data_IF_767207524224
#
_entry.id   IF_767207524224
#
_cell.length_a   1.000
_cell.length_b   1.000
_cell.length_c   1.000
_cell.angle_alpha   90.00
_cell.angle_beta   90.00
_cell.angle_gamma   90.00
#
_symmetry.space_group_name_H-M   'P 1'
#
loop_
_entity.id
_entity.type
_entity.pdbx_description
1 polymer ?
#
# COMPACT_ATOMS: atom_id res chain seq x y z
N UNK A 1 10.47 19.49 7.75
CA UNK A 1 9.42 19.56 6.91
C UNK A 1 8.31 18.27 6.78
N UNK A 2 7.92 17.84 8.46
CA UNK A 2 7.01 16.92 8.00
C UNK A 2 5.22 17.39 7.87
N UNK A 3 4.53 16.53 7.20
CA UNK A 3 2.96 17.34 7.26
C UNK A 3 2.41 17.42 6.35
N UNK A 4 2.74 17.64 4.83
CA UNK A 4 2.04 18.21 3.62
C UNK A 4 1.57 17.45 3.24
N UNK A 5 0.83 15.99 3.82
CA UNK A 5 -0.25 14.77 3.34
C UNK A 5 0.37 14.13 1.74
N UNK A 6 2.24 14.26 2.02
CA UNK A 6 2.33 13.14 0.88
C UNK A 6 2.06 11.85 0.55
N UNK A 7 2.22 11.43 1.96
CA UNK A 7 1.77 10.00 2.29
C UNK A 7 -0.11 9.48 1.94
N UNK A 8 -0.48 11.07 2.17
CA UNK A 8 -1.87 10.82 2.32
C UNK A 8 -2.37 10.62 1.13
N UNK A 9 -1.72 11.60 0.11
CA UNK A 9 -2.22 11.90 -1.22
C UNK A 9 -1.74 10.27 -1.92
N UNK A 10 -0.66 9.59 -1.60
CA UNK A 10 -0.56 8.16 -2.07
C UNK A 10 -1.43 7.12 -1.87
N UNK A 11 -1.83 6.78 -0.63
CA UNK A 11 -2.98 6.68 -0.01
C UNK A 11 -4.22 7.06 -0.42
N UNK A 12 -4.69 8.26 -0.81
CA UNK A 12 -5.71 8.31 -1.43
C UNK A 12 -6.17 7.83 -2.99
N UNK A 13 -5.00 7.84 -3.82
CA UNK A 13 -4.80 7.42 -4.75
C UNK A 13 -4.86 5.94 -5.03
N UNK A 14 -4.12 5.57 -4.06
CA UNK A 14 -4.15 3.40 -4.04
C UNK A 14 -5.51 3.16 -3.74
N UNK A 15 -5.72 3.78 -3.08
CA UNK A 15 -7.29 3.26 -2.42
C UNK A 15 -8.24 3.86 -2.88
N UNK A 16 -8.54 4.61 -4.04
CA UNK A 16 -9.65 4.80 -4.90
C UNK A 16 -9.59 4.04 -5.98
N UNK A 17 -11.39 3.31 -5.85
CA UNK A 17 -11.69 2.73 -6.28
C UNK A 17 -12.26 3.38 -8.30
N UNK A 18 -11.69 4.37 -8.49
CA UNK A 18 -12.31 4.71 -9.95
C UNK A 18 -10.45 4.75 -10.44
N UNK A 19 -9.40 4.64 -9.69
CA UNK A 19 -8.09 4.54 -10.10
C UNK A 19 -7.61 3.42 -10.62
N UNK A 20 -7.70 2.26 -9.26
CA UNK A 20 -7.31 0.62 -9.33
C UNK A 20 -7.76 -0.12 -10.44
N UNK A 21 -9.18 0.35 -11.02
CA UNK A 21 -9.50 -0.84 -12.23
C UNK A 21 -7.95 -0.47 -13.36
N UNK A 22 -7.72 0.17 -13.67
CA UNK A 22 -6.42 0.81 -14.46
C UNK A 22 -5.29 0.28 -14.40
N UNK A 23 -5.00 -0.34 -13.45
CA UNK A 23 -3.71 -0.97 -13.15
C UNK A 23 -3.87 -2.21 -12.82
N UNK A 24 -3.32 -3.59 -13.74
CA UNK A 24 -3.00 -4.88 -13.57
C UNK A 24 -2.84 -5.09 -12.14
N UNK A 25 -1.40 -5.09 -11.71
CA UNK A 25 -0.71 -5.02 -10.44
C UNK A 25 -0.60 -3.67 -9.91
N UNK A 26 -0.99 -4.06 -8.38
CA UNK A 26 -0.31 -2.53 -7.63
C UNK A 26 0.00 -3.07 -6.20
N UNK A 27 0.69 -2.56 -5.38
CA UNK A 27 1.59 -2.59 -4.46
C UNK A 27 1.59 -1.61 -3.26
N UNK A 28 0.98 -1.42 -2.16
CA UNK A 28 1.63 -0.57 -1.12
C UNK A 28 2.74 -1.40 -0.26
N UNK A 29 3.96 -0.85 0.08
CA UNK A 29 5.25 -0.78 0.81
C UNK A 29 5.57 0.29 1.57
N UNK A 30 5.94 -0.33 2.64
CA UNK A 30 6.56 0.82 3.61
C UNK A 30 7.93 0.26 3.79
N UNK A 31 8.55 1.27 3.35
CA UNK A 31 10.28 0.83 3.76
C UNK A 31 10.74 2.25 4.51
N UNK A 32 11.80 0.78 5.45
CA UNK A 32 11.96 1.95 6.99
C UNK A 32 13.23 2.70 6.73
N UNK A 33 13.96 3.39 7.43
CA UNK A 33 15.15 3.94 7.18
C UNK A 33 16.49 3.20 6.75
N UNK A 34 16.36 1.92 7.54
CA UNK A 34 17.55 0.80 7.05
C UNK A 34 16.33 -0.67 6.45
N UNK A 35 17.23 -0.96 5.54
CA UNK A 35 16.34 -2.02 4.51
C UNK A 35 17.42 -3.02 4.22
N UNK A 36 17.15 -4.33 3.87
CA UNK A 36 17.64 -5.11 3.06
C UNK A 36 17.06 -5.63 2.32
N UNK A 37 18.21 -5.12 0.80
CA UNK A 37 17.39 -5.22 -0.51
C UNK A 37 16.44 -6.21 -1.05
N UNK A 38 16.54 -7.60 -0.41
CA UNK A 38 16.27 -8.43 -0.50
C UNK A 38 14.79 -8.73 -0.09
N UNK A 39 14.62 -8.38 1.10
CA UNK A 39 13.62 -8.16 2.30
C UNK A 39 12.65 -7.17 1.24
N UNK A 40 13.37 -6.43 0.94
CA UNK A 40 12.23 -5.42 -0.12
C UNK A 40 11.82 -6.07 -1.08
N UNK A 41 12.66 -6.42 -2.12
CA UNK A 41 11.70 -7.20 -3.02
C UNK A 41 11.67 -7.94 -2.54
N UNK A 42 11.18 -9.10 -1.65
CA UNK A 42 10.43 -10.11 -1.58
C UNK A 42 8.63 -9.53 -1.35
N UNK A 43 8.71 -8.25 -0.72
CA UNK A 43 8.00 -7.51 0.14
C UNK A 43 6.72 -6.95 -1.02
N UNK A 44 7.97 -6.58 -1.67
CA UNK A 44 7.19 -5.91 -3.40
C UNK A 44 6.44 -6.85 -4.05
N UNK A 45 7.57 -7.78 -4.37
CA UNK A 45 6.54 -9.12 -5.07
C UNK A 45 5.51 -10.17 -4.67
N UNK A 46 5.54 -9.62 -3.14
CA UNK A 46 4.39 -10.49 -2.43
C UNK A 46 3.19 -9.63 -2.97
N UNK A 47 3.56 -8.42 -3.18
CA UNK A 47 2.31 -6.98 -2.80
C UNK A 47 1.76 -7.53 -3.91
N UNK A 48 2.32 -7.38 -5.02
CA UNK A 48 1.99 -7.45 -6.49
C UNK A 48 1.05 -9.18 -6.95
N UNK A 49 2.02 -10.01 -6.45
CA UNK A 49 1.33 -11.35 -6.42
C UNK A 49 -0.51 -11.27 -5.82
N UNK A 50 -0.09 -10.77 -4.52
CA UNK A 50 -1.49 -10.73 -3.84
C UNK A 50 -2.65 -9.47 -4.97
N UNK A 51 -2.03 -8.78 -5.49
CA UNK A 51 -2.92 -7.67 -6.39
C UNK A 51 -3.38 -7.75 -7.66
N UNK A 52 -2.99 -9.26 -8.19
CA UNK A 52 -3.15 -10.03 -9.57
C UNK A 52 -4.82 -9.97 -9.53
N UNK A 53 -5.49 -9.82 -10.13
CA UNK A 53 -6.89 -9.92 -10.74
C UNK A 53 -7.13 -11.18 -11.18
N UNK A 54 -5.86 -11.80 -11.98
CA UNK A 54 -6.12 -13.10 -12.79
C UNK A 54 -6.43 -13.91 -11.79
N UNK A 55 -5.96 -13.79 -10.91
CA UNK A 55 -6.20 -15.69 -9.56
C UNK A 55 -7.38 -15.11 -8.80
N UNK A 56 -8.70 -15.08 -9.11
CA UNK A 56 -9.57 -15.43 -8.38
C UNK A 56 -9.72 -15.99 -7.01
N UNK A 57 -9.41 -15.59 -5.92
CA UNK A 57 -10.22 -15.40 -4.60
C UNK A 57 -10.25 -14.12 -3.71
N UNK A 58 -11.73 -13.32 -4.28
CA UNK A 58 -11.84 -12.37 -3.56
C UNK A 58 -12.26 -12.69 -2.07
N UNK A 59 -11.62 -12.87 -1.30
CA UNK A 59 -11.71 -12.69 0.23
C UNK A 59 -11.21 -12.64 1.06
N UNK A 60 -11.15 -11.75 1.96
CA UNK A 60 -10.52 -11.00 3.37
C UNK A 60 -9.12 -10.35 3.01
N UNK A 61 -9.17 -8.99 3.71
CA UNK A 61 -9.66 -8.47 5.13
C UNK A 61 -9.82 -7.03 4.75
N UNK A 62 -11.23 -6.41 5.31
CA UNK A 62 -10.52 -4.73 5.60
C UNK A 62 -10.36 -4.86 6.98
N UNK A 63 -9.06 -4.73 6.25
CA UNK A 63 -8.13 -3.59 7.79
C UNK A 63 -8.01 -3.03 7.20
N UNK A 64 -8.92 -2.06 8.13
CA UNK A 64 -9.17 -0.79 8.34
C UNK A 64 -7.18 -0.44 8.55
N UNK A 65 -6.84 0.57 7.45
CA UNK A 65 -5.77 1.56 7.78
C UNK A 65 -6.38 2.55 9.24
N UNK A 66 -5.96 1.99 10.13
CA UNK A 66 -6.26 3.45 11.21
C UNK A 66 -5.07 4.27 11.00
N UNK A 67 -6.13 5.77 10.76
CA UNK A 67 -5.02 7.21 10.22
C UNK A 67 -3.95 6.50 11.86
N UNK A 68 -2.91 6.61 11.12
CA UNK A 68 -2.15 6.80 12.10
C UNK A 68 -2.70 8.61 13.32
N UNK A 69 -2.94 8.07 14.24
CA UNK A 69 -3.69 8.94 15.05
C UNK A 69 -2.36 9.60 14.76
N UNK A 70 -2.72 11.26 14.85
CA UNK A 70 -1.74 12.38 15.29
C UNK A 70 -1.65 12.56 16.85
N UNK A 71 -0.44 11.73 17.45
CA UNK A 71 0.16 12.02 18.66
C UNK A 71 0.90 13.45 18.68
N UNK A 72 -0.35 14.80 18.57
CA UNK A 72 0.85 15.93 19.01
C UNK A 72 0.51 16.17 20.08
N UNK A 73 1.06 15.88 21.21
CA UNK A 73 1.34 16.44 22.96
C UNK A 73 2.50 18.00 22.22
#
# INVERSE_FOLDING_TARGET
>A
MGGLGKITLAATTYNCQVVRPHFDWYAWITVSQSYVIEDLFRAMIAGLVKSNKGGRSDEFEHHELQPIGGDSG
#
